data_IF_131951097832
#
_entry.id   IF_131951097832
#
_cell.length_a   1.000
_cell.length_b   1.000
_cell.length_c   1.000
_cell.angle_alpha   90.00
_cell.angle_beta   90.00
_cell.angle_gamma   90.00
#
_symmetry.space_group_name_H-M   'P 1'
#
loop_
_entity.id
_entity.type
_entity.pdbx_description
1 polymer ?
#
# COMPACT_ATOMS: atom_id res chain seq x y z
N UNK A 1 -19.90 22.40 5.39
CA UNK A 1 -19.31 23.66 5.63
C UNK A 1 -20.56 24.94 5.35
N UNK A 2 -21.43 25.36 6.06
CA UNK A 2 -22.27 26.59 5.75
C UNK A 2 -21.31 27.71 5.78
N UNK A 3 -21.23 28.65 4.83
CA UNK A 3 -20.84 30.06 5.16
C UNK A 3 -20.61 30.77 5.69
N UNK A 4 -21.53 30.60 6.76
CA UNK A 4 -22.06 31.48 8.41
C UNK A 4 -21.32 30.75 9.10
N UNK A 5 -21.06 29.59 8.85
CA UNK A 5 -19.95 28.78 9.75
C UNK A 5 -18.57 29.31 9.33
N UNK A 6 -18.07 28.98 8.25
CA UNK A 6 -16.76 29.16 7.97
C UNK A 6 -16.55 30.80 8.17
N UNK A 7 -17.85 31.91 8.45
CA UNK A 7 -17.17 33.32 8.89
C UNK A 7 -17.14 33.06 9.97
N UNK A 8 -17.07 32.84 11.02
CA UNK A 8 -17.29 32.60 12.54
C UNK A 8 -15.66 32.57 12.59
N UNK A 9 -15.45 31.17 11.61
CA UNK A 9 -13.52 30.92 12.39
C UNK A 9 -12.93 32.01 11.16
N UNK A 10 -13.08 32.21 10.22
CA UNK A 10 -12.18 33.43 9.62
C UNK A 10 -12.35 34.71 9.86
N UNK A 11 -13.27 35.29 10.28
CA UNK A 11 -13.07 36.41 10.52
C UNK A 11 -12.47 37.22 11.83
N UNK A 12 -12.06 36.44 13.06
CA UNK A 12 -10.98 36.55 14.37
C UNK A 12 -9.30 35.93 13.62
N UNK A 13 -9.48 35.00 12.86
CA UNK A 13 -8.21 34.72 12.54
C UNK A 13 -7.15 35.46 12.24
N UNK A 14 -7.85 36.38 11.06
CA UNK A 14 -7.47 37.75 10.07
C UNK A 14 -7.54 39.10 10.39
N UNK A 15 -8.53 39.19 11.29
CA UNK A 15 -8.80 40.59 12.50
C UNK A 15 -9.70 41.14 11.69
N UNK A 16 -10.71 40.88 11.32
CA UNK A 16 -11.80 41.37 10.08
C UNK A 16 -13.06 41.23 11.01
N UNK A 17 -13.83 42.54 10.39
CA UNK A 17 -15.29 42.33 11.31
C UNK A 17 -16.22 42.12 10.53
N UNK A 18 -16.10 42.12 9.18
CA UNK A 18 -16.90 42.13 7.74
C UNK A 18 -16.63 40.69 6.86
N UNK A 19 -17.40 40.09 6.25
CA UNK A 19 -17.01 39.08 5.51
C UNK A 19 -16.66 39.53 4.21
N UNK A 20 -17.27 41.39 3.63
CA UNK A 20 -17.42 42.12 2.61
C UNK A 20 -15.26 42.47 2.74
N UNK A 21 -14.42 43.36 3.91
CA UNK A 21 -13.57 43.09 4.19
C UNK A 21 -12.74 41.92 3.98
N UNK A 22 -12.65 40.83 4.12
CA UNK A 22 -12.18 39.24 3.77
C UNK A 22 -12.07 38.94 2.34
N UNK A 23 -13.19 39.02 1.91
CA UNK A 23 -13.48 38.97 0.13
C UNK A 23 -12.39 39.66 -0.28
N UNK A 24 -12.72 41.29 0.10
CA UNK A 24 -11.80 42.42 -0.58
C UNK A 24 -10.17 41.59 -0.72
N UNK A 25 -9.78 41.32 0.34
CA UNK A 25 -8.44 40.97 0.92
C UNK A 25 -8.37 39.73 0.20
N UNK A 26 -9.19 38.86 -0.48
CA UNK A 26 -9.01 37.48 -1.35
C UNK A 26 -8.99 38.27 -2.42
N UNK A 27 -9.54 38.64 -2.93
CA UNK A 27 -9.59 39.64 -4.15
C UNK A 27 -7.92 40.42 -4.27
N UNK A 28 -7.83 41.16 -3.85
CA UNK A 28 -6.84 41.72 -3.70
C UNK A 28 -5.66 40.94 -3.57
N UNK A 29 -5.14 39.88 -3.08
CA UNK A 29 -4.14 39.46 -3.08
C UNK A 29 -3.05 39.16 -1.92
N UNK A 30 -3.54 39.83 -0.97
CA UNK A 30 -2.92 40.06 0.37
C UNK A 30 -3.25 38.38 1.11
N UNK A 31 -4.65 38.16 0.92
CA UNK A 31 -4.81 36.38 1.45
C UNK A 31 -5.07 35.26 0.41
N UNK A 32 -4.15 34.58 0.50
CA UNK A 32 -3.95 33.22 -0.13
C UNK A 32 -5.31 32.49 -0.43
N UNK A 33 -5.82 32.26 -1.51
CA UNK A 33 -7.07 31.06 -1.23
C UNK A 33 -6.32 29.99 -0.74
N UNK A 34 -5.07 29.18 -0.57
CA UNK A 34 -4.88 28.13 -0.63
C UNK A 34 -4.65 28.22 1.05
N UNK A 35 -4.05 29.54 1.85
CA UNK A 35 -4.05 29.59 3.31
C UNK A 35 -5.36 29.32 4.00
N UNK A 36 -6.31 30.41 3.35
CA UNK A 36 -7.64 29.97 4.06
C UNK A 36 -7.94 28.46 3.65
N UNK A 37 -8.28 28.08 2.82
CA UNK A 37 -8.22 26.49 2.61
C UNK A 37 -8.07 25.62 3.66
N UNK A 38 -6.57 25.57 3.52
CA UNK A 38 -6.43 24.78 4.62
C UNK A 38 -6.44 25.21 6.36
N UNK A 39 -6.83 26.47 6.29
CA UNK A 39 -7.09 26.53 8.19
C UNK A 39 -8.52 26.26 8.04
N UNK A 40 -9.41 26.39 7.25
CA UNK A 40 -11.03 25.68 7.30
C UNK A 40 -10.63 24.50 7.31
N UNK A 41 -9.49 23.48 6.47
CA UNK A 41 -9.92 22.36 7.10
C UNK A 41 -8.65 21.87 7.74
N UNK A 42 -8.02 22.49 8.51
CA UNK A 42 -7.65 22.21 10.02
C UNK A 42 -8.86 22.52 11.01
N UNK A 43 -10.04 23.29 10.89
CA UNK A 43 -10.67 23.48 11.87
C UNK A 43 -11.86 22.14 11.62
N UNK A 44 -12.10 21.84 10.56
CA UNK A 44 -13.66 21.50 10.49
C UNK A 44 -13.52 20.00 9.64
N UNK A 45 -12.25 19.65 9.41
CA UNK A 45 -11.68 18.46 8.69
C UNK A 45 -9.87 17.63 9.40
N UNK A 46 -10.66 17.95 11.00
CA UNK A 46 -9.62 17.06 11.72
C UNK A 46 -9.99 15.71 11.40
N UNK A 47 -8.73 15.16 10.75
CA UNK A 47 -9.21 13.64 10.21
C UNK A 47 -8.68 12.94 12.15
N UNK A 48 -9.56 12.11 12.32
CA UNK A 48 -9.24 11.18 13.27
C UNK A 48 -8.14 10.92 13.35
N UNK A 49 -7.10 10.50 14.33
CA UNK A 49 -6.13 10.10 14.59
C UNK A 49 -5.95 8.83 13.57
N UNK A 50 -6.83 8.16 13.51
CA UNK A 50 -6.79 6.67 12.85
C UNK A 50 -7.00 7.01 11.34
N UNK A 51 -7.48 7.62 10.88
CA UNK A 51 -7.36 8.39 9.28
C UNK A 51 -5.97 9.00 9.11
N UNK A 52 -5.26 10.01 10.05
CA UNK A 52 -4.03 10.18 9.89
C UNK A 52 -3.03 9.49 9.79
N UNK A 53 -3.11 8.39 10.43
CA UNK A 53 -2.20 7.09 10.63
C UNK A 53 -2.51 6.25 9.28
N UNK A 54 -3.65 5.91 8.66
CA UNK A 54 -3.89 5.54 7.40
C UNK A 54 -3.16 6.14 6.42
N UNK A 55 -3.49 7.40 6.11
CA UNK A 55 -2.92 8.09 5.20
C UNK A 55 -1.06 8.09 5.24
N UNK A 56 -0.74 8.47 6.76
CA UNK A 56 0.77 8.19 6.75
C UNK A 56 1.15 6.30 6.58
N UNK A 57 0.53 5.57 6.90
CA UNK A 57 1.00 4.01 6.31
C UNK A 57 0.78 3.89 4.99
N UNK A 58 -0.25 4.27 3.89
CA UNK A 58 -0.59 4.69 2.60
C UNK A 58 0.95 5.00 1.53
N UNK A 59 1.51 6.39 2.47
CA UNK A 59 2.24 6.94 2.03
C UNK A 59 3.58 6.45 1.87
N UNK A 60 4.03 5.52 3.03
CA UNK A 60 4.65 4.60 3.03
C UNK A 60 4.85 3.38 2.18
N UNK A 61 3.69 2.87 1.85
CA UNK A 61 3.57 1.81 1.15
C UNK A 61 3.80 2.11 -0.46
N UNK A 62 3.48 3.06 -0.63
CA UNK A 62 3.79 3.54 -1.66
C UNK A 62 5.68 4.36 -1.79
N UNK A 63 6.37 4.40 -1.15
CA UNK A 63 7.97 4.57 -1.02
C UNK A 63 8.30 3.30 -0.42
N UNK A 64 8.01 2.14 -0.23
CA UNK A 64 8.74 0.71 -0.12
C UNK A 64 8.50 0.01 -1.48
N UNK A 65 7.77 0.40 -2.34
CA UNK A 65 7.59 -0.40 -3.85
C UNK A 65 9.15 -0.09 -4.27
N UNK A 66 10.00 0.91 -3.82
CA UNK A 66 11.25 0.82 -4.52
C UNK A 66 11.69 -0.60 -3.93
N UNK A 67 11.89 -1.84 -5.31
CA UNK A 67 12.56 -3.36 -4.73
C UNK A 67 13.44 -3.20 -4.18
N UNK A 68 13.56 -3.45 -2.67
CA UNK A 68 14.32 -4.27 -2.21
C UNK A 68 14.90 -4.67 -2.59
N UNK A 69 16.39 -4.50 -2.66
CA UNK A 69 17.75 -4.94 -3.60
C UNK A 69 17.71 -6.60 -2.52
N UNK A 70 16.74 -7.29 -2.40
CA UNK A 70 17.06 -8.48 -1.66
C UNK A 70 17.71 -9.07 -2.55
N UNK A 71 18.87 -8.86 -2.04
CA UNK A 71 20.16 -9.89 -2.67
C UNK A 71 19.72 -11.24 -3.41
N UNK A 72 19.33 -11.40 -4.75
CA UNK A 72 18.76 -12.44 -5.25
C UNK A 72 19.30 -13.68 -3.89
N UNK A 73 18.56 -14.03 -3.35
CA UNK A 73 18.60 -15.06 -2.09
C UNK A 73 18.79 -16.90 -2.60
N UNK A 74 19.49 -16.82 -4.15
CA UNK A 74 19.51 -18.02 -4.25
C UNK A 74 19.23 -19.59 -3.82
N UNK A 75 19.87 -19.26 -2.74
CA UNK A 75 19.50 -20.39 -1.61
C UNK A 75 18.46 -20.66 -0.61
N UNK A 76 17.12 -20.13 -0.65
CA UNK A 76 16.08 -20.14 -0.21
C UNK A 76 15.22 -21.26 -0.26
N UNK A 77 15.49 -21.39 -1.24
CA UNK A 77 14.35 -23.33 -1.45
C UNK A 77 15.49 -24.13 -2.29
N UNK A 78 15.15 -25.29 -2.35
CA UNK A 78 16.11 -26.26 -2.60
C UNK A 78 14.76 -27.05 -3.14
N UNK A 79 15.13 -27.77 -5.11
CA UNK A 79 14.09 -28.50 -5.36
C UNK A 79 14.79 -29.71 -5.81
N UNK A 80 14.00 -30.49 -5.96
CA UNK A 80 14.85 -32.20 -5.59
C UNK A 80 16.45 -32.60 -5.52
N UNK A 81 17.07 -31.50 -4.79
CA UNK A 81 18.43 -31.72 -4.04
C UNK A 81 19.09 -30.28 -5.05
N UNK A 82 18.44 -29.68 -5.92
CA UNK A 82 19.43 -28.30 -6.86
C UNK A 82 19.09 -27.19 -6.20
N UNK A 83 20.00 -26.31 -5.43
CA UNK A 83 19.82 -24.82 -5.29
C UNK A 83 19.49 -24.22 -6.25
N UNK A 84 19.27 -22.44 -6.40
CA UNK A 84 19.50 -21.54 -7.19
C UNK A 84 18.69 -21.91 -8.41
N UNK A 85 17.69 -22.32 -8.21
CA UNK A 85 16.72 -22.72 -9.49
C UNK A 85 15.62 -21.28 -9.24
N UNK A 86 15.58 -20.65 -10.56
CA UNK A 86 14.72 -19.90 -10.60
C UNK A 86 13.21 -20.11 -9.94
N UNK A 87 13.08 -19.37 -8.68
CA UNK A 87 11.73 -19.77 -8.17
C UNK A 87 10.90 -18.47 -7.56
N UNK A 88 9.63 -18.66 -7.61
CA UNK A 88 8.67 -17.64 -6.41
C UNK A 88 7.79 -17.78 -5.37
N UNK A 89 7.24 -17.40 -4.90
CA UNK A 89 6.44 -17.96 -3.48
C UNK A 89 4.81 -17.45 -4.27
N UNK A 90 4.10 -18.71 -4.00
CA UNK A 90 3.12 -18.49 -4.89
C UNK A 90 1.94 -17.44 -4.31
N UNK A 91 1.10 -16.80 -5.06
CA UNK A 91 0.16 -15.92 -4.51
C UNK A 91 -0.80 -16.40 -3.85
N UNK A 92 -1.41 -17.39 -4.00
CA UNK A 92 -2.41 -18.23 -3.13
C UNK A 92 -2.04 -18.54 -1.95
N UNK A 93 -1.38 -19.00 -1.40
CA UNK A 93 -0.75 -19.65 0.00
C UNK A 93 0.50 -19.03 0.77
N UNK A 94 1.29 -18.21 -0.02
CA UNK A 94 1.98 -17.38 0.58
C UNK A 94 3.24 -18.34 1.77
N UNK A 95 3.65 -19.25 1.18
CA UNK A 95 4.02 -20.39 2.57
C UNK A 95 5.44 -19.27 3.08
N UNK A 96 5.58 -19.94 4.30
CA UNK A 96 6.62 -18.96 5.06
C UNK A 96 7.46 -20.33 5.59
N UNK A 97 9.09 -19.84 6.43
CA UNK A 97 9.85 -20.65 6.64
C UNK A 97 9.34 -21.84 7.64
N UNK A 98 9.10 -23.01 7.83
CA UNK A 98 8.54 -23.90 8.74
C UNK A 98 7.33 -24.70 7.99
N UNK A 99 6.50 -24.00 6.86
CA UNK A 99 5.78 -24.89 6.06
C UNK A 99 5.83 -25.54 5.15
N UNK A 100 5.48 -26.75 5.54
CA UNK A 100 5.68 -27.80 4.42
C UNK A 100 5.60 -27.43 2.67
N UNK A 101 6.03 -27.06 1.62
CA UNK A 101 6.55 -26.66 0.68
C UNK A 101 6.42 -27.75 -0.42
N UNK A 102 5.58 -27.48 -1.96
CA UNK A 102 5.90 -28.45 -2.96
C UNK A 102 6.24 -27.28 -4.02
N UNK A 103 6.94 -27.44 -5.14
CA UNK A 103 6.70 -27.04 -6.32
C UNK A 103 6.70 -27.04 -7.27
N UNK A 104 5.83 -26.38 -8.44
CA UNK A 104 5.16 -26.23 -9.54
C UNK A 104 6.03 -25.73 -10.30
N UNK A 105 6.31 -26.41 -11.78
CA UNK A 105 7.20 -26.31 -12.80
C UNK A 105 5.83 -25.19 -13.79
N UNK A 106 6.12 -23.73 -13.61
CA UNK A 106 5.50 -22.94 -14.34
C UNK A 106 5.96 -22.88 -15.86
N UNK A 107 5.00 -22.38 -16.45
CA UNK A 107 5.84 -21.83 -18.16
C UNK A 107 6.46 -20.29 -17.89
N UNK A 108 7.65 -20.00 -18.04
CA UNK A 108 8.45 -18.85 -18.27
C UNK A 108 9.10 -18.35 -17.20
N UNK A 109 8.23 -18.84 -15.96
CA UNK A 109 8.36 -18.27 -14.79
C UNK A 109 9.27 -19.05 -13.75
N UNK A 110 9.98 -19.88 -14.45
CA UNK A 110 10.54 -21.13 -13.01
C UNK A 110 9.44 -21.58 -12.12
N UNK A 111 9.82 -22.03 -11.27
CA UNK A 111 9.27 -23.03 -10.18
C UNK A 111 8.66 -22.04 -9.55
N UNK A 112 7.25 -22.35 -9.41
CA UNK A 112 6.19 -21.96 -8.36
C UNK A 112 6.28 -22.47 -7.21
N UNK A 113 6.58 -21.61 -6.00
CA UNK A 113 6.38 -22.91 -4.68
C UNK A 113 5.36 -22.12 -3.94
N UNK A 114 4.38 -23.54 -3.73
CA UNK A 114 3.27 -23.77 -2.63
C UNK A 114 3.37 -24.32 -1.51
N UNK A 115 2.27 -24.16 -0.52
CA UNK A 115 2.13 -25.13 0.62
C UNK A 115 1.61 -26.76 0.13
N UNK A 116 2.03 -27.15 1.10
CA UNK A 116 1.80 -28.52 0.80
C UNK A 116 0.16 -28.90 0.54
N UNK A 117 -0.62 -28.18 1.42
CA UNK A 117 -1.89 -28.47 1.92
C UNK A 117 -3.22 -27.48 0.68
N UNK A 118 -2.36 -26.31 -0.02
CA UNK A 118 -3.43 -25.57 -0.88
C UNK A 118 -4.10 -26.43 -1.94
N UNK A 119 -4.99 -25.98 -1.91
CA UNK A 119 -6.19 -26.05 -2.67
C UNK A 119 -5.84 -25.93 -4.48
N UNK A 120 -5.55 -24.93 -4.62
CA UNK A 120 -4.54 -24.39 -6.14
C UNK A 120 -3.56 -25.63 -6.45
N UNK A 121 -2.68 -25.76 -5.79
CA UNK A 121 -1.89 -26.43 -6.13
C UNK A 121 -2.63 -28.25 -6.40
N UNK A 122 -3.62 -28.64 -5.54
CA UNK A 122 -4.41 -29.73 -6.04
C UNK A 122 -4.92 -29.88 -7.36
N UNK A 123 -5.43 -28.61 -7.51
CA UNK A 123 -6.07 -28.01 -9.03
C UNK A 123 -4.99 -28.62 -10.06
N UNK A 124 -3.79 -27.84 -9.66
CA UNK A 124 -2.55 -27.72 -10.77
C UNK A 124 -2.10 -29.38 -10.99
N UNK A 125 -1.96 -30.48 -10.00
CA UNK A 125 -1.96 -31.49 -9.70
C UNK A 125 -2.74 -32.75 -10.44
N UNK A 126 -3.85 -32.35 -10.41
CA UNK A 126 -4.97 -32.89 -11.25
C UNK A 126 -4.93 -32.91 -12.45
N UNK A 127 -4.59 -31.67 -13.15
CA UNK A 127 -4.04 -31.61 -14.62
C UNK A 127 -2.92 -31.20 -15.07
N UNK A 128 -1.78 -31.41 -14.38
CA UNK A 128 -0.39 -31.60 -14.62
C UNK A 128 0.20 -31.91 -13.64
N UNK A 129 0.07 -33.58 -13.37
CA UNK A 129 1.29 -34.29 -12.07
C UNK A 129 2.82 -34.33 -12.61
N UNK A 130 2.95 -34.32 -13.37
CA UNK A 130 4.31 -34.49 -14.08
C UNK A 130 5.36 -33.31 -13.99
N UNK A 131 4.29 -32.19 -13.68
CA UNK A 131 4.98 -31.13 -13.30
C UNK A 131 5.08 -30.20 -11.83
N UNK A 132 4.88 -31.42 -10.99
CA UNK A 132 5.38 -31.36 -9.03
C UNK A 132 6.47 -31.57 -9.02
N UNK A 133 7.11 -31.47 -8.47
CA UNK A 133 8.54 -31.31 -7.72
C UNK A 133 8.51 -31.02 -6.23
N UNK A 134 9.35 -31.97 -5.94
CA UNK A 134 9.52 -32.08 -3.98
C UNK A 134 10.76 -30.32 -4.10
N UNK A 135 9.85 -29.69 -3.08
CA UNK A 135 11.16 -28.42 -2.07
C UNK A 135 10.97 -28.50 -1.20
N UNK A 136 12.27 -27.90 -0.62
CA UNK A 136 12.66 -27.75 0.63
C UNK A 136 13.36 -26.57 1.15
#
# INVERSE_FOLDING_TARGET
ISLKEAEKHLLPRYNFNELEELLAAIGGGDIRLNQMVNFLQSQFNKPSAEEQDAAALKQLQQKTYAPQNRRKDDGRVVVEGVGNLMHHIARCCQPIPGDEIVGFITQGRGISVHRADCEQLAELRSHAPERIVEAV
#
